data_IF_582138407795
#
_entry.id   IF_582138407795
#
_cell.length_a   1.000
_cell.length_b   1.000
_cell.length_c   1.000
_cell.angle_alpha   90.00
_cell.angle_beta   90.00
_cell.angle_gamma   90.00
#
_symmetry.space_group_name_H-M   'P 1'
#
loop_
_entity.id
_entity.type
_entity.pdbx_description
1 polymer ?
#
# COMPACT_ATOMS: atom_id res chain seq x y z
N UNK A 1 -16.33 13.53 -10.83
CA UNK A 1 -15.25 12.60 -11.21
C UNK A 1 -14.64 12.54 -9.83
N UNK A 2 -14.57 11.13 -8.99
CA UNK A 2 -13.46 10.26 -8.35
C UNK A 2 -12.01 9.97 -8.80
N UNK A 3 -11.25 10.93 -8.63
CA UNK A 3 -9.94 10.49 -9.37
C UNK A 3 -8.73 10.87 -8.24
N UNK A 4 -7.56 10.47 -8.58
CA UNK A 4 -6.30 10.37 -7.51
C UNK A 4 -5.72 12.10 -7.94
N UNK A 5 -5.96 12.68 -6.38
CA UNK A 5 -5.57 14.40 -6.27
C UNK A 5 -3.59 14.04 -5.83
N UNK A 6 -2.96 15.34 -6.32
CA UNK A 6 -1.54 15.36 -6.63
C UNK A 6 -1.33 15.41 -4.34
N UNK A 7 -0.26 15.04 -3.72
CA UNK A 7 -0.41 15.63 -2.47
C UNK A 7 0.43 17.28 -2.86
N UNK A 8 0.15 18.03 -1.86
CA UNK A 8 0.83 19.37 -2.03
C UNK A 8 2.40 19.37 -2.07
N UNK A 9 2.89 20.80 -2.12
CA UNK A 9 4.73 20.94 -2.20
C UNK A 9 5.08 20.27 -0.90
N UNK A 10 6.20 19.45 -0.61
CA UNK A 10 6.24 19.13 0.53
C UNK A 10 6.31 17.81 0.88
N UNK A 11 4.99 16.86 0.19
CA UNK A 11 3.90 16.23 1.27
C UNK A 11 4.20 15.24 0.18
N UNK A 12 4.44 13.62 1.11
CA UNK A 12 4.63 12.48 -0.07
C UNK A 12 3.55 11.94 0.73
N UNK A 13 2.60 11.23 -0.47
CA UNK A 13 1.34 9.73 -0.53
C UNK A 13 1.86 9.09 0.07
N UNK A 14 1.70 8.61 0.54
CA UNK A 14 1.99 7.15 0.92
C UNK A 14 0.59 5.96 0.70
N UNK A 15 0.37 4.90 -0.28
CA UNK A 15 -0.53 4.05 -1.47
C UNK A 15 0.06 3.14 0.08
N UNK A 16 -0.83 2.26 0.24
CA UNK A 16 -0.83 1.12 0.97
C UNK A 16 -1.65 0.11 0.55
N UNK A 17 -1.85 -1.60 0.28
CA UNK A 17 -2.91 -2.42 -0.24
C UNK A 17 -2.07 -3.67 0.58
N UNK A 18 -3.17 -4.53 1.10
CA UNK A 18 -3.22 -5.02 1.62
C UNK A 18 -3.65 -6.82 0.53
N UNK A 19 -3.01 -7.62 0.01
CA UNK A 19 -3.14 -8.78 -0.44
C UNK A 19 -3.20 -10.24 0.25
N UNK A 20 -4.76 -11.10 0.18
CA UNK A 20 -4.93 -11.83 1.43
C UNK A 20 -5.52 -13.13 0.06
N UNK A 21 -5.22 -14.50 0.11
CA UNK A 21 -5.38 -15.37 -0.46
C UNK A 21 -6.00 -16.55 0.79
N UNK A 22 -7.58 -16.41 1.18
CA UNK A 22 -7.89 -16.95 1.52
C UNK A 22 -7.50 -18.35 2.37
N UNK A 23 -7.27 -18.41 3.80
CA UNK A 23 -6.47 -19.49 4.44
C UNK A 23 -5.17 -19.76 3.62
N UNK A 24 -4.17 -18.93 2.97
CA UNK A 24 -2.92 -19.15 2.30
C UNK A 24 -1.46 -18.30 2.84
N UNK A 25 -1.62 -17.47 1.75
CA UNK A 25 -0.58 -16.41 1.93
C UNK A 25 -1.12 -14.95 1.68
N UNK A 26 -0.55 -14.12 2.63
CA UNK A 26 -1.01 -12.67 2.84
C UNK A 26 0.55 -12.05 2.48
N UNK A 27 0.31 -10.93 2.16
CA UNK A 27 1.71 -9.73 2.03
C UNK A 27 0.80 -8.49 1.67
N UNK A 28 1.69 -7.51 2.22
CA UNK A 28 1.47 -6.01 2.04
C UNK A 28 2.31 -4.93 1.32
N UNK A 29 2.05 -4.40 0.63
CA UNK A 29 2.72 -3.53 -0.25
C UNK A 29 2.42 -2.19 -0.25
N UNK A 30 3.19 -1.51 -0.29
CA UNK A 30 2.98 0.56 -1.02
C UNK A 30 3.73 0.93 -1.87
N UNK A 31 3.33 2.11 -2.17
CA UNK A 31 4.02 2.81 -2.44
C UNK A 31 4.52 4.54 -2.27
N UNK A 32 5.45 5.41 -1.66
CA UNK A 32 5.50 6.32 -1.67
C UNK A 32 5.48 7.39 -2.93
N UNK A 33 4.73 8.40 -3.05
CA UNK A 33 4.42 9.16 -4.00
C UNK A 33 4.67 10.80 -3.98
N UNK A 34 5.61 11.61 -4.92
CA UNK A 34 5.36 13.29 -4.63
C UNK A 34 5.34 12.79 -6.06
N UNK A 35 4.18 14.28 -6.39
CA UNK A 35 3.49 14.83 -7.55
C UNK A 35 2.95 14.33 -8.49
N UNK A 36 3.16 13.02 -8.21
CA UNK A 36 2.82 11.57 -9.12
C UNK A 36 4.00 10.90 -9.77
N UNK A 37 5.27 11.10 -9.07
CA UNK A 37 6.37 10.57 -9.30
C UNK A 37 6.48 9.88 -8.30
N UNK A 38 7.07 8.32 -8.34
CA UNK A 38 6.79 7.13 -7.39
C UNK A 38 8.83 7.63 -7.10
N UNK A 39 8.08 8.12 -5.32
CA UNK A 39 9.75 7.94 -4.64
C UNK A 39 10.25 6.84 -4.16
N UNK A 40 9.68 5.51 -4.26
CA UNK A 40 10.10 4.44 -3.83
C UNK A 40 8.77 3.43 -3.10
N UNK A 41 9.00 2.48 -3.25
CA UNK A 41 7.91 1.25 -2.33
C UNK A 41 8.59 0.02 -2.05
N UNK A 42 7.74 -1.11 -0.85
CA UNK A 42 8.03 -1.99 -0.43
C UNK A 42 6.64 -3.11 -0.63
N UNK A 43 7.36 -4.11 -0.29
CA UNK A 43 6.52 -5.40 -0.45
C UNK A 43 6.70 -6.25 1.22
N UNK A 44 6.01 -6.79 1.24
CA UNK A 44 6.17 -7.36 2.70
C UNK A 44 5.39 -8.81 2.68
N UNK A 45 6.18 -9.53 3.01
CA UNK A 45 5.30 -11.09 2.98
C UNK A 45 5.19 -11.10 4.52
N UNK A 46 3.85 -11.66 4.87
CA UNK A 46 3.30 -11.51 6.13
C UNK A 46 3.00 -12.80 6.78
N UNK A 47 2.86 -14.07 6.08
CA UNK A 47 2.54 -15.28 6.09
C UNK A 47 1.07 -15.89 6.04
N UNK A 48 0.24 -16.34 6.68
CA UNK A 48 -0.79 -17.12 6.73
C UNK A 48 -1.65 -15.32 7.73
N UNK A 49 -2.42 -14.88 6.74
CA UNK A 49 -3.82 -13.65 7.57
C UNK A 49 -4.62 -13.33 6.79
N UNK A 50 -5.67 -12.71 7.22
CA UNK A 50 -6.81 -12.54 6.94
C UNK A 50 -6.43 -10.89 6.01
N UNK A 51 -7.26 -10.51 5.26
CA UNK A 51 -7.62 -9.03 4.39
C UNK A 51 -7.15 -7.99 5.21
N UNK A 52 -7.75 -7.86 6.44
CA UNK A 52 -8.14 -6.79 7.70
C UNK A 52 -6.37 -6.92 7.87
N UNK A 53 -5.73 -7.71 8.44
CA UNK A 53 -4.23 -7.83 8.73
C UNK A 53 -3.26 -7.49 7.70
N UNK A 54 -3.28 -8.12 6.61
CA UNK A 54 -2.87 -7.58 5.97
C UNK A 54 -2.71 -5.92 5.86
N UNK A 55 -3.98 -5.62 4.73
CA UNK A 55 -3.90 -3.97 5.26
C UNK A 55 -3.64 -3.38 6.35
N UNK A 56 -3.63 -3.64 7.54
CA UNK A 56 -2.91 -2.97 9.05
C UNK A 56 -1.72 -3.15 8.45
N UNK A 57 -0.95 -4.06 8.38
CA UNK A 57 0.67 -4.06 8.02
C UNK A 57 0.78 -3.76 6.72
N UNK A 58 0.55 -2.93 5.68
CA UNK A 58 0.70 -2.05 5.36
C UNK A 58 1.87 -0.94 5.43
#
# INVERSE_FOLDING_TARGET
MIGWKSPLEGWVKLNTDGASEDGRISGSGGIARDRGHRLGGFAKHLGIYNAFVAELRG
#
